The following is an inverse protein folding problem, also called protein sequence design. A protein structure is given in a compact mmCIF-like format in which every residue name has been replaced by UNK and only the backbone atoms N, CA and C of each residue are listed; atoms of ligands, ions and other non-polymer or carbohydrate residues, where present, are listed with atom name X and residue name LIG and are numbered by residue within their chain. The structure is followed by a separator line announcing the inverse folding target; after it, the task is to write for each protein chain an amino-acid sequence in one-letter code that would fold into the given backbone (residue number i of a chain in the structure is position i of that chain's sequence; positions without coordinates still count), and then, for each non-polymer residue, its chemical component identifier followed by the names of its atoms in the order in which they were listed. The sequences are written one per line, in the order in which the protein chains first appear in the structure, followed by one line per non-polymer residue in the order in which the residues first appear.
data_IF_540697975460
#
_entry.id   IF_540697975460
#
_cell.length_a   1.000
_cell.length_b   1.000
_cell.length_c   1.000
_cell.angle_alpha   90.00
_cell.angle_beta   90.00
_cell.angle_gamma   90.00
#
_symmetry.space_group_name_H-M   'P 1'
#
loop_
_entity.id
_entity.type
_entity.pdbx_description
1 polymer ?
#
# COMPACT_ATOMS: atom_id res chain seq x y z
N UNK A 1 3.49 30.92 14.96
CA UNK A 1 1.38 30.64 15.16
C UNK A 1 1.53 29.03 14.47
N UNK A 2 0.83 28.37 15.03
CA UNK A 2 0.30 26.97 14.21
C UNK A 2 -0.91 26.48 13.31
N UNK A 3 -2.03 26.23 14.38
CA UNK A 3 -3.49 26.06 13.80
C UNK A 3 -4.52 26.48 14.14
N UNK A 4 -5.69 26.82 13.71
CA UNK A 4 -6.97 27.60 14.18
C UNK A 4 -8.12 25.92 13.82
N UNK A 5 -8.90 25.88 15.05
CA UNK A 5 -10.22 25.19 15.10
C UNK A 5 -11.83 25.92 14.96
N UNK A 6 -12.67 26.12 14.02
CA UNK A 6 -13.96 26.61 14.16
C UNK A 6 -14.73 25.54 14.46
N UNK A 7 -15.38 25.72 15.21
CA UNK A 7 -16.99 24.90 15.34
C UNK A 7 -17.69 25.81 15.27
N UNK A 8 -18.83 25.04 13.85
CA UNK A 8 -19.80 25.34 13.79
C UNK A 8 -19.99 26.78 12.24
N UNK A 9 -18.37 26.53 11.38
CA UNK A 9 -18.29 27.41 10.80
C UNK A 9 -17.01 27.38 10.21
N UNK A 10 -16.47 27.78 8.85
CA UNK A 10 -15.26 27.93 8.17
C UNK A 10 -15.13 29.08 8.24
N UNK A 11 -13.85 30.09 8.06
CA UNK A 11 -12.85 31.11 7.61
C UNK A 11 -13.02 31.02 6.41
N UNK A 12 -13.09 31.66 5.91
CA UNK A 12 -12.43 31.75 3.95
C UNK A 12 -11.40 32.33 3.91
N UNK A 13 -10.48 32.71 4.90
CA UNK A 13 -9.25 33.30 5.16
C UNK A 13 -8.37 32.22 4.82
N UNK A 14 -8.77 30.77 5.51
CA UNK A 14 -7.82 29.86 5.41
C UNK A 14 -7.72 28.75 4.25
N UNK A 15 -8.87 29.25 2.87
CA UNK A 15 -8.46 27.94 1.85
C UNK A 15 -8.39 28.68 0.87
N UNK A 16 -8.17 28.30 -0.35
CA UNK A 16 -7.87 28.48 -1.81
C UNK A 16 -9.02 27.70 -2.45
N UNK A 17 -10.17 28.72 -3.42
CA UNK A 17 -10.88 27.74 -4.15
C UNK A 17 -12.27 27.58 -3.57
N UNK A 18 -12.98 26.55 -4.24
CA UNK A 18 -13.90 25.80 -3.35
C UNK A 18 -13.71 24.16 -2.57
N UNK A 19 -13.94 24.05 -2.00
CA UNK A 19 -14.65 23.15 -1.34
C UNK A 19 -14.84 21.64 -1.86
N UNK A 20 -14.16 20.50 -1.90
CA UNK A 20 -14.58 19.09 -2.73
C UNK A 20 -14.91 18.37 -1.59
N UNK A 21 -16.37 18.00 -1.54
CA UNK A 21 -17.12 17.22 -0.46
C UNK A 21 -17.41 15.98 -1.02
N UNK A 22 -16.91 15.07 -0.13
CA UNK A 22 -17.58 13.70 0.06
C UNK A 22 -18.12 13.31 0.92
N UNK A 23 -19.34 12.16 0.36
CA UNK A 23 -19.85 12.00 1.47
C UNK A 23 -19.42 10.72 2.64
N UNK A 24 -19.61 10.76 3.85
CA UNK A 24 -19.22 9.83 4.71
C UNK A 24 -19.91 8.08 4.52
N UNK A 25 -18.82 7.42 4.38
CA UNK A 25 -19.46 6.32 4.11
C UNK A 25 -19.56 5.18 4.87
N UNK A 26 -18.87 5.18 6.69
CA UNK A 26 -19.02 4.49 7.55
C UNK A 26 -19.11 5.38 8.60
N UNK A 27 -20.33 5.52 9.25
CA UNK A 27 -20.57 6.09 10.68
C UNK A 27 -19.86 5.57 11.59
N UNK A 28 -19.16 6.28 12.60
CA UNK A 28 -18.57 6.08 13.70
C UNK A 28 -16.68 6.82 13.58
N UNK A 29 -16.22 6.94 11.77
CA UNK A 29 -15.09 7.87 11.56
C UNK A 29 -15.54 8.68 10.96
N UNK A 30 -14.47 9.46 10.60
CA UNK A 30 -15.28 10.79 9.43
C UNK A 30 -13.91 9.70 8.34
N UNK A 31 -14.77 8.61 7.30
CA UNK A 31 -14.45 8.01 6.57
C UNK A 31 -15.18 8.33 5.33
N UNK A 32 -14.33 7.94 4.65
CA UNK A 32 -14.59 8.29 2.82
C UNK A 32 -14.02 7.33 1.72
N UNK A 33 -14.82 7.73 0.60
CA UNK A 33 -13.88 6.58 -0.64
C UNK A 33 -13.21 7.60 -1.26
N UNK A 34 -11.79 6.86 -1.42
CA UNK A 34 -10.83 7.63 -2.08
C UNK A 34 -10.59 6.70 -3.32
N UNK A 35 -9.88 8.16 -4.50
CA UNK A 35 -9.75 6.89 -5.55
C UNK A 35 -8.31 6.56 -5.30
N UNK A 36 -7.52 6.22 -6.26
CA UNK A 36 -6.32 5.84 -6.75
C UNK A 36 -4.91 6.50 -5.90
N UNK A 37 -3.70 6.27 -5.60
CA UNK A 37 -2.93 6.92 -5.53
C UNK A 37 -1.58 7.48 -6.27
N UNK A 38 -1.19 8.30 -6.39
CA UNK A 38 -0.54 8.76 -8.07
C UNK A 38 0.73 8.91 -7.03
N UNK A 39 1.80 8.50 -7.75
CA UNK A 39 3.33 8.51 -7.17
C UNK A 39 4.52 9.49 -8.39
N UNK A 40 4.09 10.76 -8.21
CA UNK A 40 4.39 11.57 -9.56
C UNK A 40 3.01 11.25 -10.58
N UNK A 41 3.36 10.94 -11.74
CA UNK A 41 2.09 10.18 -12.32
C UNK A 41 1.79 9.00 -12.55
N UNK A 42 2.46 8.48 -11.84
CA UNK A 42 2.19 7.06 -12.28
C UNK A 42 1.34 6.22 -10.94
N UNK A 43 0.19 5.80 -11.41
CA UNK A 43 -0.45 4.93 -10.55
C UNK A 43 -0.13 3.75 -9.88
N UNK A 44 -0.20 4.13 -8.07
CA UNK A 44 0.41 2.65 -7.45
C UNK A 44 -0.31 1.39 -7.73
N UNK A 45 -1.65 1.61 -8.21
CA UNK A 45 -2.23 0.30 -8.86
C UNK A 45 -2.46 -0.28 -7.62
N UNK A 46 -2.89 -0.23 -6.05
CA UNK A 46 -3.84 -1.08 -5.61
C UNK A 46 -4.70 -0.15 -4.87
N UNK A 47 -5.09 0.93 -5.14
CA UNK A 47 -6.10 1.79 -5.12
C UNK A 47 -7.16 2.24 -6.00
N UNK A 48 -6.61 1.05 -7.03
CA UNK A 48 -7.62 1.35 -8.24
C UNK A 48 -8.82 1.56 -8.54
N UNK A 49 -9.51 0.01 -7.64
CA UNK A 49 -10.68 -0.12 -7.76
C UNK A 49 -11.70 0.85 -6.26
N UNK A 50 -10.47 1.75 -5.77
CA UNK A 50 -10.88 2.60 -4.49
C UNK A 50 -10.20 1.98 -3.48
N UNK A 51 -9.69 3.20 -2.46
CA UNK A 51 -9.77 2.65 -1.22
C UNK A 51 -10.51 2.95 0.34
N UNK A 52 -10.99 3.25 1.21
CA UNK A 52 -11.34 4.08 2.47
C UNK A 52 -10.37 4.57 2.91
N UNK A 53 -10.46 5.93 3.14
CA UNK A 53 -9.67 7.06 3.67
C UNK A 53 -10.09 7.53 5.54
N UNK A 54 -9.83 8.31 6.08
CA UNK A 54 -10.15 8.75 7.25
C UNK A 54 -9.45 10.29 7.25
N UNK A 55 -10.23 10.62 7.43
CA UNK A 55 -9.60 12.18 8.24
C UNK A 55 -8.93 11.74 9.54
N UNK A 56 -8.11 12.27 10.14
CA UNK A 56 -7.77 12.39 11.88
C UNK A 56 -6.68 13.17 12.00
N UNK A 57 -6.99 14.33 12.37
CA UNK A 57 -6.22 15.46 13.00
C UNK A 57 -5.51 15.02 14.31
N UNK A 58 -5.42 13.58 14.51
CA UNK A 58 -5.20 13.21 16.23
C UNK A 58 -3.67 12.37 15.61
N UNK A 59 -3.72 12.27 14.50
CA UNK A 59 -2.50 11.40 13.45
C UNK A 59 -1.64 12.57 12.73
N UNK A 60 -0.06 12.88 13.09
CA UNK A 60 0.63 13.35 11.51
C UNK A 60 1.08 12.94 10.68
N UNK A 61 1.62 11.40 10.48
CA UNK A 61 1.22 10.49 9.61
C UNK A 61 0.28 9.99 8.24
N UNK A 62 0.79 10.03 7.71
CA UNK A 62 -0.17 9.07 6.62
C UNK A 62 -0.26 7.49 6.38
N UNK A 63 -1.40 7.26 7.13
CA UNK A 63 -1.00 5.76 7.18
C UNK A 63 -1.58 4.85 5.83
N UNK A 64 -1.04 4.20 5.77
CA UNK A 64 -1.70 3.30 4.09
C UNK A 64 -1.26 2.27 3.70
N UNK A 65 -1.33 1.18 2.97
CA UNK A 65 -1.06 0.11 2.64
C UNK A 65 0.47 -0.28 2.48
N UNK A 66 0.83 -0.96 2.76
CA UNK A 66 2.18 -1.57 3.06
C UNK A 66 2.62 -1.77 0.87
N UNK A 67 1.76 -1.92 0.45
CA UNK A 67 1.99 -2.10 -1.55
C UNK A 67 2.78 -0.96 -1.71
N UNK A 68 1.78 0.36 -1.71
CA UNK A 68 1.97 1.66 -1.83
C UNK A 68 3.10 2.54 -0.92
N UNK A 69 3.03 2.44 0.14
CA UNK A 69 3.96 3.03 1.39
C UNK A 69 5.41 2.44 0.54
N UNK A 70 5.56 1.27 0.26
CA UNK A 70 6.81 0.41 -0.24
C UNK A 70 6.88 1.10 -1.44
N UNK A 71 6.01 1.69 -2.72
CA UNK A 71 6.00 1.87 -3.77
C UNK A 71 6.93 3.52 -3.52
N UNK A 72 6.24 4.09 -2.63
CA UNK A 72 6.30 5.82 -2.07
C UNK A 72 7.85 5.90 -1.55
N UNK A 73 8.37 4.84 -0.69
CA UNK A 73 9.99 4.87 0.06
C UNK A 73 10.88 4.70 -0.94
N UNK A 74 10.74 3.64 -2.39
CA UNK A 74 11.77 3.44 -3.09
C UNK A 74 11.59 4.91 -3.98
N UNK A 75 10.28 5.47 -4.12
CA UNK A 75 10.53 6.46 -5.36
C UNK A 75 10.84 7.89 -4.79
N UNK A 76 10.89 8.06 -3.36
CA UNK A 76 11.06 9.00 -2.79
C UNK A 76 13.00 9.17 -1.90
N UNK A 77 13.76 7.81 -1.97
CA UNK A 77 14.62 7.10 -1.85
C UNK A 77 14.74 6.83 -0.31
N UNK A 78 13.63 6.81 0.46
CA UNK A 78 13.15 6.41 1.94
C UNK A 78 14.04 5.69 2.45
N UNK A 79 14.86 5.27 3.91
CA UNK A 79 14.76 3.62 4.25
C UNK A 79 13.87 2.84 4.19
N UNK A 80 14.23 1.67 4.04
CA UNK A 80 13.42 0.67 4.29
C UNK A 80 14.08 -0.64 5.21
N UNK A 81 13.43 -1.38 5.21
CA UNK A 81 13.93 -3.16 5.97
C UNK A 81 14.00 -3.68 4.82
N UNK A 82 15.22 -5.14 4.52
CA UNK A 82 15.42 -6.07 3.53
C UNK A 82 13.66 -6.72 3.81
N UNK A 83 12.84 -7.28 3.21
CA UNK A 83 12.48 -8.50 3.30
C UNK A 83 12.93 -10.00 2.64
N UNK A 84 13.52 -10.79 3.72
CA UNK A 84 13.96 -12.13 2.69
C UNK A 84 12.71 -12.80 2.11
N UNK A 85 11.26 -12.96 2.38
CA UNK A 85 10.60 -13.32 2.52
C UNK A 85 10.02 -12.65 0.77
N UNK A 86 10.04 -11.43 0.90
CA UNK A 86 10.33 -10.93 -0.65
C UNK A 86 11.04 -11.32 -1.74
N UNK A 87 12.16 -11.07 -1.19
CA UNK A 87 13.03 -11.29 -2.24
C UNK A 87 12.98 -13.01 -2.64
N UNK A 88 12.98 -13.96 -1.83
CA UNK A 88 12.88 -15.38 -2.11
C UNK A 88 11.20 -15.87 -3.04
N UNK A 89 10.30 -14.59 -2.76
CA UNK A 89 9.22 -14.72 -3.61
C UNK A 89 9.37 -14.54 -4.80
N UNK A 90 10.26 -13.23 -5.41
CA UNK A 90 10.60 -12.62 -6.58
C UNK A 90 11.89 -13.72 -7.24
N UNK A 91 12.77 -13.96 -6.50
CA UNK A 91 13.92 -14.91 -7.05
C UNK A 91 13.35 -16.10 -7.82
N UNK A 92 12.51 -16.82 -7.07
CA UNK A 92 11.58 -18.04 -6.77
C UNK A 92 10.32 -18.26 -7.92
N UNK A 93 9.69 -17.38 -7.98
CA UNK A 93 8.63 -17.80 -8.34
C UNK A 93 7.86 -15.91 -9.51
N UNK A 94 9.13 -14.91 -9.36
CA UNK A 94 8.56 -13.44 -10.05
C UNK A 94 8.28 -14.22 -11.49
N UNK A 95 9.00 -14.72 -11.91
CA UNK A 95 8.86 -15.45 -13.37
C UNK A 95 7.42 -15.90 -13.56
N UNK A 96 7.02 -17.18 -13.28
CA UNK A 96 5.77 -17.81 -13.02
C UNK A 96 4.69 -16.30 -12.64
N UNK A 97 4.82 -15.66 -11.63
CA UNK A 97 3.56 -14.33 -11.48
C UNK A 97 3.49 -13.88 -13.21
N UNK A 98 4.78 -13.05 -13.56
CA UNK A 98 4.57 -12.57 -14.84
C UNK A 98 3.93 -13.20 -15.68
N UNK A 99 4.66 -14.49 -15.74
CA UNK A 99 3.98 -15.29 -16.92
C UNK A 99 2.23 -15.62 -16.79
N UNK A 100 1.68 -15.79 -15.13
CA UNK A 100 0.65 -15.78 -15.03
C UNK A 100 -0.44 -14.17 -15.46
N UNK A 101 0.41 -13.15 -15.19
CA UNK A 101 -0.54 -12.02 -15.01
C UNK A 101 -0.31 -11.69 -16.67
N UNK A 102 0.09 -12.36 -17.42
CA UNK A 102 0.61 -12.01 -18.98
C UNK A 102 -0.47 -12.99 -19.80
N UNK A 103 -0.53 -14.17 -19.03
CA UNK A 103 -1.81 -15.40 -19.64
C UNK A 103 -3.62 -14.83 -18.94
N UNK A 104 -3.55 -13.47 -19.03
CA UNK A 104 -4.75 -13.22 -18.16
C UNK A 104 -5.69 -14.10 -16.69
N UNK A 105 -5.07 -14.42 -16.05
CA UNK A 105 -5.22 -14.76 -14.53
C UNK A 105 -5.85 -13.91 -14.03
N UNK A 106 -6.80 -14.18 -13.33
CA UNK A 106 -7.27 -13.30 -11.94
C UNK A 106 -6.00 -12.63 -10.96
N UNK A 107 -5.92 -12.11 -10.61
CA UNK A 107 -4.50 -11.20 -9.68
C UNK A 107 -4.71 -11.73 -8.52
N UNK A 108 -5.76 -11.84 -8.58
CA UNK A 108 -6.02 -11.75 -6.50
C UNK A 108 -5.76 -13.56 -6.68
N UNK A 109 -6.06 -14.92 -7.40
CA UNK A 109 -5.76 -15.78 -7.30
C UNK A 109 -4.56 -16.42 -7.84
N UNK A 110 -3.60 -15.96 -8.18
CA UNK A 110 -1.83 -16.04 -8.50
C UNK A 110 -1.47 -16.63 -7.12
N UNK A 111 -1.46 -16.19 -6.46
CA UNK A 111 -0.81 -16.70 -4.86
C UNK A 111 -1.67 -17.42 -4.38
N UNK A 112 -2.74 -17.84 -4.68
CA UNK A 112 -3.21 -18.98 -3.90
C UNK A 112 -3.27 -20.22 -4.69
N UNK A 113 -2.99 -19.91 -6.11
CA UNK A 113 -2.74 -21.12 -7.14
C UNK A 113 -0.96 -21.88 -7.19
N UNK A 114 -0.30 -20.75 -6.29
CA UNK A 114 1.33 -21.07 -6.34
C UNK A 114 1.40 -21.58 -5.23
N UNK A 115 0.58 -21.10 -4.29
CA UNK A 115 0.60 -22.51 -3.11
C UNK A 115 1.02 -21.30 -1.31
N UNK A 116 0.80 -20.08 -1.87
CA UNK A 116 1.67 -19.04 -1.57
C UNK A 116 0.53 -18.38 -0.25
N UNK A 117 -0.93 -18.71 -0.57
CA UNK A 117 -2.09 -18.34 -0.10
C UNK A 117 -2.96 -19.54 0.19
N UNK A 118 -3.66 -19.65 1.54
CA UNK A 118 -4.67 -21.01 1.88
C UNK A 118 -5.71 -20.47 0.74
N UNK A 119 -6.07 -18.70 0.50
CA UNK A 119 -7.49 -18.23 0.28
C UNK A 119 -6.71 -17.91 -0.95
N UNK A 120 -8.19 -17.61 -1.97
CA UNK A 120 -8.30 -16.75 -3.11
C UNK A 120 -8.11 -15.28 -2.99
N UNK A 121 -7.51 -14.93 -2.15
CA UNK A 121 -7.87 -13.33 -1.85
C UNK A 121 -9.38 -12.86 -1.82
N UNK A 122 -10.37 -13.87 -1.76
CA UNK A 122 -11.74 -13.18 -1.39
C UNK A 122 -12.24 -12.86 0.23
N UNK A 123 -11.81 -13.18 1.20
CA UNK A 123 -11.52 -12.74 2.65
C UNK A 123 -10.46 -11.43 2.65
N UNK A 124 -11.22 -10.05 2.25
CA UNK A 124 -10.31 -8.96 2.63
C UNK A 124 -9.21 -9.17 4.09
N UNK A 125 -7.96 -9.25 3.75
CA UNK A 125 -7.21 -8.63 5.36
C UNK A 125 -7.96 -7.70 6.13
N UNK A 126 -8.61 -8.41 6.93
CA UNK A 126 -9.04 -7.92 8.01
C UNK A 126 -7.90 -7.37 8.43
N UNK A 127 -7.52 -6.53 8.39
CA UNK A 127 -6.90 -4.95 9.17
C UNK A 127 -7.80 -4.85 9.92
N UNK A 128 -8.43 -5.84 11.16
CA UNK A 128 -9.41 -5.45 11.92
C UNK A 128 -8.55 -4.44 12.71
N UNK A 129 -9.04 -3.05 12.65
CA UNK A 129 -9.20 -1.90 13.72
C UNK A 129 -9.83 -2.54 14.88
N UNK A 130 -9.37 -3.49 15.65
CA UNK A 130 -9.69 -3.97 16.87
C UNK A 130 -10.20 -2.36 17.48
N UNK A 131 -11.55 -2.70 17.57
CA UNK A 131 -12.19 -1.87 18.21
C UNK A 131 -11.58 -2.18 19.75
N UNK A 132 -11.33 -1.01 21.07
CA UNK A 132 -11.00 -1.41 21.71
C UNK A 132 -11.48 -1.98 23.08
N UNK A 133 -12.77 -2.88 22.69
CA UNK A 133 -13.47 -3.47 23.61
C UNK A 133 -14.42 -4.79 23.19
N UNK A 134 -13.60 -5.35 22.32
CA UNK A 134 -13.46 -7.23 22.25
C UNK A 134 -12.73 -8.10 22.60
N UNK A 135 -13.12 -8.62 23.60
CA UNK A 135 -12.41 -9.41 24.52
C UNK A 135 -11.89 -10.86 23.75
N UNK A 136 -11.26 -11.54 23.53
CA UNK A 136 -10.75 -12.73 23.29
C UNK A 136 -10.55 -13.75 22.39
N UNK A 137 -9.74 -14.47 21.86
CA UNK A 137 -9.44 -16.00 21.52
C UNK A 137 -10.02 -16.17 19.60
N UNK A 138 -8.30 -16.17 19.12
CA UNK A 138 -8.27 -16.88 18.09
C UNK A 138 -6.74 -17.36 17.78
N UNK A 139 -6.72 -18.77 18.77
CA UNK A 139 -5.46 -19.36 18.23
C UNK A 139 -5.28 -19.77 16.90
N UNK A 140 -4.12 -19.72 16.52
CA UNK A 140 -3.50 -21.25 15.59
C UNK A 140 -2.07 -20.44 14.56
N UNK A 141 -0.46 -20.77 14.82
CA UNK A 141 -0.05 -21.88 13.95
C UNK A 141 0.50 -21.08 12.86
N UNK A 142 -0.12 -19.49 12.13
CA UNK A 142 0.19 -19.07 10.61
C UNK A 142 1.29 -18.36 10.38
N UNK A 143 2.43 -17.83 11.16
CA UNK A 143 3.40 -16.74 10.84
C UNK A 143 4.21 -16.71 9.72
N UNK A 144 4.55 -18.07 8.83
CA UNK A 144 5.81 -18.05 7.83
C UNK A 144 4.99 -17.78 6.89
N UNK A 145 3.56 -18.90 6.67
CA UNK A 145 2.67 -18.87 5.27
C UNK A 145 2.34 -18.10 5.18
N UNK A 146 1.89 -17.00 6.01
CA UNK A 146 1.42 -15.67 6.20
C UNK A 146 1.91 -14.40 5.38
N UNK A 147 3.09 -14.13 5.89
CA UNK A 147 4.66 -13.35 5.67
C UNK A 147 4.84 -13.84 3.66
N UNK A 148 4.90 -14.88 3.69
CA UNK A 148 4.80 -15.49 2.36
C UNK A 148 3.82 -14.90 1.05
N UNK A 149 2.59 -15.65 1.98
CA UNK A 149 1.33 -15.04 1.07
C UNK A 149 1.12 -13.40 0.96
N UNK A 150 1.48 -12.96 1.96
CA UNK A 150 1.53 -10.80 1.46
C UNK A 150 2.27 -10.74 0.73
N UNK A 151 3.69 -11.68 0.62
CA UNK A 151 4.74 -11.17 0.16
C UNK A 151 4.79 -11.33 -1.59
N UNK A 152 3.39 -12.57 -1.99
CA UNK A 152 3.01 -13.01 -3.21
C UNK A 152 2.01 -11.89 -3.64
N UNK A 153 1.29 -11.05 -2.63
CA UNK A 153 0.08 -10.61 -3.25
C UNK A 153 0.69 -9.22 -3.54
N UNK A 154 1.85 -8.79 -2.40
CA UNK A 154 2.28 -7.22 -2.54
C UNK A 154 3.05 -7.15 -4.40
N UNK A 155 3.63 -8.57 -4.68
CA UNK A 155 4.95 -8.85 -5.75
C UNK A 155 3.45 -8.74 -6.84
N UNK A 156 2.19 -9.39 -7.27
CA UNK A 156 1.44 -9.30 -7.88
C UNK A 156 0.87 -7.87 -8.08
N UNK A 157 0.62 -7.37 -7.17
CA UNK A 157 0.08 -5.81 -7.65
C UNK A 157 1.36 -4.82 -8.36
N UNK A 158 2.50 -5.24 -7.60
CA UNK A 158 3.97 -3.95 -8.05
C UNK A 158 4.12 -4.56 -9.65
N UNK A 159 4.41 -5.66 -9.99
CA UNK A 159 4.27 -6.71 -11.41
C UNK A 159 2.96 -5.88 -12.50
N UNK A 160 1.82 -6.15 -11.85
CA UNK A 160 0.31 -5.92 -12.38
C UNK A 160 0.58 -4.54 -13.05
N UNK A 161 0.95 -3.83 -11.87
CA UNK A 161 1.51 -2.10 -12.28
C UNK A 161 1.87 -2.04 -13.30
N UNK A 162 3.28 -2.56 -13.30
CA UNK A 162 4.74 -2.50 -13.81
C UNK A 162 4.62 -2.83 -15.64
N UNK A 163 3.38 -3.61 -15.64
CA UNK A 163 2.94 -4.91 -16.65
C UNK A 163 2.12 -3.73 -17.57
N UNK A 164 1.13 -2.93 -16.90
CA UNK A 164 0.32 -1.53 -17.14
C UNK A 164 1.12 -0.58 -18.11
N UNK A 165 2.30 -0.57 -17.14
CA UNK A 165 3.35 0.97 -18.01
C UNK A 165 4.21 0.56 -19.06
N UNK A 166 4.02 -0.80 -19.75
CA UNK A 166 4.60 -1.73 -20.98
C UNK A 166 6.11 -1.64 -20.46
N UNK A 167 6.69 -2.07 -19.18
CA UNK A 167 7.94 -2.31 -19.16
C UNK A 167 8.23 -3.63 -19.24
N UNK A 168 9.54 -3.94 -19.46
CA UNK A 168 9.97 -5.45 -19.96
C UNK A 168 10.39 -6.59 -18.75
N UNK A 169 9.67 -7.52 -18.95
CA UNK A 169 10.34 -8.75 -17.84
C UNK A 169 11.45 -8.64 -16.95
N UNK A 170 12.39 -8.30 -17.20
CA UNK A 170 13.77 -8.21 -16.90
C UNK A 170 13.73 -7.13 -15.96
N UNK A 171 13.22 -5.49 -16.63
CA UNK A 171 12.86 -4.27 -15.91
C UNK A 171 11.95 -4.51 -14.68
N UNK A 172 11.04 -5.23 -14.65
CA UNK A 172 9.78 -5.64 -13.67
C UNK A 172 10.07 -6.28 -12.72
N UNK A 173 11.02 -7.42 -12.69
CA UNK A 173 11.48 -8.22 -11.56
C UNK A 173 12.69 -7.41 -10.73
N UNK A 174 13.63 -6.49 -11.51
CA UNK A 174 14.25 -5.79 -11.09
C UNK A 174 13.86 -4.68 -10.02
N UNK A 175 12.44 -3.85 -10.69
CA UNK A 175 12.33 -3.03 -9.70
C UNK A 175 11.18 -3.54 -8.42
N UNK A 176 10.65 -4.69 -8.88
CA UNK A 176 10.21 -5.96 -7.97
C UNK A 176 10.98 -5.99 -6.47
N UNK A 177 12.07 -6.93 -6.95
CA UNK A 177 13.18 -6.69 -6.02
C UNK A 177 13.77 -5.70 -5.58
N UNK A 178 13.75 -4.56 -6.04
CA UNK A 178 14.10 -3.14 -5.04
C UNK A 178 13.72 -2.95 -4.46
N UNK A 179 11.97 -3.26 -4.61
CA UNK A 179 10.78 -2.91 -3.64
C UNK A 179 11.04 -3.55 -2.17
N UNK A 180 11.26 -5.05 -2.56
CA UNK A 180 11.59 -5.79 -1.51
C UNK A 180 12.58 -4.99 -0.72
N UNK A 181 13.77 -4.28 -0.51
CA UNK A 181 14.25 -3.65 0.18
C UNK A 181 14.13 -2.21 0.60
N UNK A 182 12.74 -1.87 0.11
CA UNK A 182 12.16 -0.81 1.21
C UNK A 182 10.72 -0.46 1.21
N UNK A 183 10.40 -1.74 2.28
CA UNK A 183 9.79 -2.08 2.88
C UNK A 183 9.27 -1.52 4.39
N UNK A 184 8.39 -0.60 4.41
CA UNK A 184 8.31 0.56 5.67
C UNK A 184 8.60 -0.66 7.52
N UNK A 185 9.41 -0.22 7.92
CA UNK A 185 9.59 -1.18 9.56
C UNK A 185 8.98 -0.57 10.06
N UNK A 186 7.87 -1.69 10.94
CA UNK A 186 7.31 -1.61 11.73
C UNK A 186 8.20 -0.58 13.55
N UNK A 187 9.09 -0.89 13.58
CA UNK A 187 9.98 -0.50 14.48
C UNK A 187 11.09 0.88 14.10
N UNK A 188 11.02 0.85 13.02
CA UNK A 188 11.72 2.22 12.90
C UNK A 188 11.15 3.34 11.52
N UNK A 189 11.61 4.84 11.65
CA UNK A 189 11.61 5.64 10.70
C UNK A 189 11.91 5.10 9.33
N UNK A 190 11.41 5.58 7.94
CA UNK A 190 11.58 5.95 7.02
C UNK A 190 12.37 6.83 6.73
N UNK A 191 13.61 6.87 6.80
CA UNK A 191 14.32 8.39 6.73
C UNK A 191 15.03 8.67 5.21
N UNK A 192 15.08 9.59 4.87
CA UNK A 192 15.32 10.67 3.58
C UNK A 192 15.85 11.28 3.76
N UNK A 193 17.32 11.50 2.67
CA UNK A 193 18.34 12.48 2.07
C UNK A 193 17.57 14.22 2.10
N UNK A 194 17.55 15.05 2.94
CA UNK A 194 17.31 16.26 3.36
C UNK A 194 17.53 17.07 1.92
N UNK A 195 18.55 17.15 0.88
CA UNK A 195 19.31 17.52 -0.22
C UNK A 195 18.71 16.59 -1.14
N UNK A 196 17.66 15.46 -1.56
CA UNK A 196 16.75 15.32 -2.67
C UNK A 196 15.80 15.74 -2.23
N UNK A 197 15.21 16.24 -1.47
CA UNK A 197 13.60 17.07 -1.61
C UNK A 197 13.26 17.56 -2.52
N UNK A 198 14.30 18.32 -3.39
CA UNK A 198 13.30 18.89 -4.64
C UNK A 198 13.51 18.01 -5.76
N UNK A 199 14.02 17.36 -5.31
CA UNK A 199 13.66 15.84 -6.71
C UNK A 199 12.73 14.76 -6.27
N UNK A 200 12.57 15.03 -5.36
CA UNK A 200 11.23 13.70 -4.98
C UNK A 200 10.07 13.94 -5.94
N UNK A 201 9.14 12.72 -6.42
CA UNK A 201 7.87 13.15 -6.88
C UNK A 201 6.72 13.57 -6.42
N UNK A 202 5.85 14.06 -6.71
CA UNK A 202 4.99 14.58 -5.98
C UNK A 202 4.02 13.39 -5.61
N UNK A 203 3.60 13.28 -4.64
CA UNK A 203 2.65 12.47 -4.00
C UNK A 203 0.26 12.47 -3.75
#
# INVERSE_FOLDING_TARGET
EGGELVFGGVDPSHYKGEHTYVPVTQKGYWQFDMGEVLIGDQASGFCGSGCAAIADSGTSLLAGPTSIITQINHAIGASGVVSQECKAVVAQYGKTILEMLLSQSQPEKICSQIGFCTFDGTRGVDMGIKSVVDDDKSTSSGSVHDASCSACEMAVVWMQNKLRQNQTEDQILNYVNELCERIPSPMGESVVECSSLSTMPKV
#
